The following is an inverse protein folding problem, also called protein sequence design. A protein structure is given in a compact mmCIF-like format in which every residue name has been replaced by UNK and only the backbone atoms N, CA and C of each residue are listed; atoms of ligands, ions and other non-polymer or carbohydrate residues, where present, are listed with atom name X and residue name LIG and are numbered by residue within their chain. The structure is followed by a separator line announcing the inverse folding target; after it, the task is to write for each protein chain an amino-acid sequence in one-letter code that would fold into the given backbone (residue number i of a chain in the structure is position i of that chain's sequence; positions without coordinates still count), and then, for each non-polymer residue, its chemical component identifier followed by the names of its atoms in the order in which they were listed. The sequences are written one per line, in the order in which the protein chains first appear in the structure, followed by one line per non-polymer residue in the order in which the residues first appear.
data_IF_127905752901
#
_entry.id   IF_127905752901
#
_cell.length_a   1.000
_cell.length_b   1.000
_cell.length_c   1.000
_cell.angle_alpha   90.00
_cell.angle_beta   90.00
_cell.angle_gamma   90.00
#
_symmetry.space_group_name_H-M   'P 1'
#
loop_
_entity.id
_entity.type
_entity.pdbx_description
1 polymer ?
#
# COMPACT_ATOMS: atom_id res chain seq x y z
N UNK A 1 3.65 -24.94 3.16
CA UNK A 1 1.90 -24.57 4.00
C UNK A 1 0.79 -23.27 3.88
N UNK A 2 0.45 -22.96 3.01
CA UNK A 2 -0.36 -21.59 2.65
C UNK A 2 -1.82 -21.86 3.50
N UNK A 3 -2.20 -21.33 3.52
CA UNK A 3 -3.90 -20.78 4.43
C UNK A 3 -4.82 -20.97 2.98
N UNK A 4 -6.07 -20.97 3.26
CA UNK A 4 -7.00 -21.21 2.35
C UNK A 4 -7.17 -19.78 1.53
N UNK A 5 -7.17 -18.71 2.07
CA UNK A 5 -7.21 -17.34 1.68
C UNK A 5 -6.33 -16.97 0.77
N UNK A 6 -5.13 -18.12 0.47
CA UNK A 6 -3.70 -17.25 -0.19
C UNK A 6 -3.95 -17.32 -1.50
N UNK A 7 -3.67 -16.35 -2.13
CA UNK A 7 -4.28 -15.80 -3.57
C UNK A 7 -2.77 -15.79 -4.54
N UNK A 8 -1.62 -15.63 -3.71
CA UNK A 8 -0.10 -15.84 -4.43
C UNK A 8 0.15 -14.54 -5.33
N UNK A 9 -0.71 -13.74 -5.37
CA UNK A 9 -0.85 -12.22 -6.15
C UNK A 9 0.25 -11.13 -5.13
N UNK A 10 0.94 -10.78 -5.61
CA UNK A 10 2.06 -9.58 -4.70
C UNK A 10 1.08 -8.69 -4.76
N UNK A 11 0.89 -8.16 -3.87
CA UNK A 11 0.43 -6.88 -3.67
C UNK A 11 1.18 -5.48 -3.38
N UNK A 12 0.86 -4.43 -3.79
CA UNK A 12 2.19 -3.20 -3.20
C UNK A 12 1.39 -2.45 -1.92
N UNK A 13 2.03 -1.77 -1.08
CA UNK A 13 1.12 -0.44 -0.42
C UNK A 13 1.73 0.79 -0.81
N UNK A 14 1.28 2.03 -0.92
CA UNK A 14 1.54 3.28 -1.26
C UNK A 14 1.20 3.67 0.33
N UNK A 15 2.28 4.35 1.27
CA UNK A 15 2.30 4.85 1.86
C UNK A 15 2.67 6.47 2.46
N UNK A 16 1.95 7.31 2.67
CA UNK A 16 1.93 8.39 3.13
C UNK A 16 2.66 8.89 4.28
N UNK A 17 4.00 9.58 4.09
CA UNK A 17 4.70 9.10 5.63
C UNK A 17 5.08 10.95 6.10
N UNK A 18 4.71 11.45 7.33
CA UNK A 18 5.02 12.40 7.48
C UNK A 18 6.51 12.27 7.99
N UNK A 19 7.55 13.31 7.46
CA UNK A 19 9.17 13.74 7.78
C UNK A 19 9.43 13.68 8.77
N UNK A 20 8.50 14.57 9.42
CA UNK A 20 9.06 15.20 10.73
C UNK A 20 8.91 14.08 11.80
N UNK A 21 8.05 13.58 12.20
CA UNK A 21 8.07 12.68 13.23
C UNK A 21 7.97 11.01 12.37
N UNK A 22 8.06 11.16 11.30
CA UNK A 22 8.42 9.80 11.20
C UNK A 22 6.80 8.56 11.14
N UNK A 23 5.63 9.11 11.13
CA UNK A 23 4.28 8.82 11.27
C UNK A 23 3.72 8.29 9.87
N UNK A 24 3.19 7.40 9.52
CA UNK A 24 2.09 6.97 8.43
C UNK A 24 1.10 7.05 8.89
N UNK A 25 0.20 8.64 7.93
CA UNK A 25 -0.39 8.98 7.95
C UNK A 25 -1.98 8.35 7.07
N UNK A 26 -1.49 7.58 6.19
CA UNK A 26 -2.38 6.95 4.92
C UNK A 26 -1.35 5.47 4.45
N UNK A 27 -2.15 4.67 4.11
CA UNK A 27 -2.08 3.89 3.28
C UNK A 27 -2.85 2.95 2.97
N UNK A 28 -2.52 2.97 1.24
CA UNK A 28 -2.92 2.28 0.21
C UNK A 28 -2.64 0.87 -0.66
N UNK A 29 -3.31 0.12 -0.39
CA UNK A 29 -3.27 -1.41 -1.23
C UNK A 29 -3.62 -1.76 -2.06
N UNK A 30 -2.78 -2.11 -3.28
CA UNK A 30 -3.67 -2.67 -4.41
C UNK A 30 -2.53 -3.22 -5.30
N UNK A 31 -3.03 -4.38 -6.54
CA UNK A 31 -2.28 -4.65 -7.06
C UNK A 31 -1.17 -4.24 -7.79
N UNK A 32 -1.06 -2.80 -8.08
CA UNK A 32 -0.81 -1.59 -9.46
C UNK A 32 -1.01 -0.46 -8.44
N UNK A 33 -0.03 0.40 -8.21
CA UNK A 33 -0.14 1.42 -8.43
C UNK A 33 0.10 2.47 -9.49
N UNK A 34 -0.64 3.72 -9.77
CA UNK A 34 0.00 4.69 -10.41
C UNK A 34 -0.14 6.15 -9.82
N UNK A 35 0.24 7.03 -10.94
CA UNK A 35 0.69 8.54 -10.65
C UNK A 35 -0.89 9.00 -10.04
N UNK A 36 -2.29 8.42 -10.55
CA UNK A 36 -3.42 8.92 -9.75
C UNK A 36 -3.58 8.45 -8.61
N UNK A 37 -2.79 7.36 -8.32
CA UNK A 37 -3.43 6.77 -7.04
C UNK A 37 -2.34 7.75 -5.80
N UNK A 38 -1.32 7.96 -6.63
CA UNK A 38 -0.56 9.71 -5.69
C UNK A 38 -1.05 10.58 -5.21
N UNK A 39 -2.22 10.82 -6.34
CA UNK A 39 -2.93 12.27 -6.02
C UNK A 39 -4.46 11.95 -4.82
N UNK A 40 -4.69 10.59 -4.95
CA UNK A 40 -5.86 10.05 -4.44
C UNK A 40 -5.61 9.88 -2.80
N UNK A 41 -4.31 9.58 -1.89
CA UNK A 41 -3.86 9.67 -1.24
C UNK A 41 -3.26 10.84 -0.39
#
# INVERSE_FOLDING_TARGET
MSDQLFDGRRFRLLTLVDYFIRESLAIRVGQRLTGDDVVSV
#
